data_IF_763266115765
#
_entry.id   IF_763266115765
#
_cell.length_a   1.000
_cell.length_b   1.000
_cell.length_c   1.000
_cell.angle_alpha   90.00
_cell.angle_beta   90.00
_cell.angle_gamma   90.00
#
_symmetry.space_group_name_H-M   'P 1'
#
loop_
_entity.id
_entity.type
_entity.pdbx_description
1 polymer ?
#
# COMPACT_ATOMS: atom_id res chain seq x y z
N UNK A 1 40.45 7.01 46.93
CA UNK A 1 41.02 7.25 45.17
C UNK A 1 40.42 8.56 44.88
N UNK A 2 41.13 9.07 44.28
CA UNK A 2 41.52 10.23 43.59
C UNK A 2 40.82 9.98 42.31
N UNK A 3 40.04 11.12 41.96
CA UNK A 3 39.21 11.43 40.96
C UNK A 3 40.08 12.12 40.09
N UNK A 4 40.05 11.70 38.55
CA UNK A 4 40.44 12.16 37.55
C UNK A 4 40.10 13.87 37.25
N UNK A 5 40.77 14.39 36.89
CA UNK A 5 40.43 16.07 36.60
C UNK A 5 39.17 16.24 35.57
N UNK A 6 39.07 15.64 34.77
CA UNK A 6 38.41 15.31 33.41
C UNK A 6 37.71 13.88 33.40
N UNK A 7 36.48 13.76 32.95
CA UNK A 7 35.81 13.19 32.88
C UNK A 7 36.29 12.48 31.50
N UNK A 8 36.74 11.32 31.20
CA UNK A 8 36.78 10.29 29.98
C UNK A 8 35.78 9.62 29.28
N UNK A 9 34.74 9.93 28.61
CA UNK A 9 33.57 8.83 28.71
C UNK A 9 34.15 7.60 28.19
N UNK A 10 34.82 7.81 27.09
CA UNK A 10 34.57 6.44 25.85
C UNK A 10 35.32 5.13 26.47
N UNK A 11 36.38 5.21 27.31
CA UNK A 11 36.91 3.93 28.18
C UNK A 11 35.48 3.60 29.01
N UNK A 12 34.70 4.83 29.93
CA UNK A 12 33.98 4.15 30.59
C UNK A 12 32.51 3.87 30.32
N UNK A 13 32.46 4.25 29.25
CA UNK A 13 30.95 3.94 28.13
C UNK A 13 31.22 2.14 27.55
N UNK A 14 32.86 2.34 26.75
CA UNK A 14 32.82 0.87 26.63
C UNK A 14 32.73 -0.48 27.19
N UNK A 15 33.64 0.08 28.51
CA UNK A 15 33.76 -0.96 29.28
C UNK A 15 31.91 -1.53 30.46
N UNK A 16 31.59 -0.08 30.60
CA UNK A 16 29.61 -0.56 31.07
C UNK A 16 28.97 -0.90 29.97
N UNK A 17 29.09 -0.72 28.74
CA UNK A 17 28.37 -1.43 27.81
C UNK A 17 28.59 -2.79 27.62
N UNK A 18 29.76 -3.32 27.36
CA UNK A 18 29.85 -4.75 27.73
C UNK A 18 29.89 -5.56 29.07
N UNK A 19 29.88 -4.92 29.93
CA UNK A 19 29.50 -5.57 31.37
C UNK A 19 27.93 -5.03 31.69
N UNK A 20 27.18 -4.63 31.18
CA UNK A 20 26.10 -4.60 30.76
C UNK A 20 25.32 -6.18 30.54
N UNK A 21 25.21 -6.53 29.66
CA UNK A 21 25.26 -7.38 28.46
C UNK A 21 25.59 -8.49 29.03
N UNK A 22 27.05 -8.65 29.51
CA UNK A 22 27.48 -10.05 30.11
C UNK A 22 26.68 -10.09 31.03
N UNK A 23 26.63 -9.13 32.14
CA UNK A 23 26.21 -9.48 33.26
C UNK A 23 24.23 -9.59 33.34
N UNK A 24 23.67 -9.54 32.02
CA UNK A 24 22.28 -9.78 31.70
C UNK A 24 21.51 -8.73 32.55
N UNK A 25 21.88 -7.65 32.88
CA UNK A 25 21.24 -6.82 33.90
C UNK A 25 19.75 -6.25 32.96
N UNK A 26 19.74 -5.92 31.87
CA UNK A 26 18.41 -5.57 30.97
C UNK A 26 17.65 -7.21 30.91
N UNK A 27 17.99 -8.19 31.02
CA UNK A 27 17.44 -9.57 30.48
C UNK A 27 15.90 -9.85 31.47
N UNK A 28 15.24 -9.89 30.20
CA UNK A 28 13.55 -9.62 31.42
C UNK A 28 13.47 -11.20 32.14
N UNK A 29 12.79 -10.93 33.67
CA UNK A 29 12.53 -12.08 34.09
C UNK A 29 11.24 -12.03 33.89
N UNK A 30 10.67 -13.80 34.33
CA UNK A 30 9.21 -14.09 34.27
C UNK A 30 9.13 -14.57 35.88
N UNK A 31 8.80 -13.77 36.65
CA UNK A 31 9.05 -13.30 38.30
C UNK A 31 7.29 -13.24 38.13
N UNK A 32 6.25 -13.77 38.49
CA UNK A 32 4.93 -13.26 38.99
C UNK A 32 4.67 -12.48 39.96
N UNK A 33 6.11 -12.48 40.72
CA UNK A 33 5.78 -11.42 42.25
C UNK A 33 5.86 -10.06 41.97
N UNK A 34 6.41 -9.66 40.86
CA UNK A 34 6.59 -8.26 40.54
C UNK A 34 6.02 -7.69 39.73
N UNK A 35 5.04 -6.48 39.76
CA UNK A 35 4.27 -5.70 38.54
C UNK A 35 5.78 -5.90 37.46
N UNK A 36 5.15 -5.85 36.41
CA UNK A 36 5.10 -5.96 34.76
C UNK A 36 5.26 -4.35 34.38
N UNK A 37 6.61 -4.27 33.48
CA UNK A 37 6.43 -3.06 32.93
C UNK A 37 7.63 -3.37 31.61
N UNK A 38 6.65 -3.07 30.33
CA UNK A 38 6.75 -3.27 29.14
C UNK A 38 6.33 -1.75 28.16
N UNK A 39 7.44 -1.56 27.20
CA UNK A 39 6.89 -0.75 26.36
C UNK A 39 7.83 -1.36 24.86
N UNK A 40 7.02 -0.93 24.03
CA UNK A 40 7.11 -1.14 22.46
C UNK A 40 8.04 -0.75 21.71
N UNK A 41 9.21 -0.73 21.38
CA UNK A 41 10.28 -0.27 20.44
C UNK A 41 9.98 -0.52 18.94
N UNK A 42 9.37 0.54 18.74
CA UNK A 42 8.93 0.42 16.92
C UNK A 42 10.25 0.04 16.21
N UNK A 43 10.45 -0.67 15.72
CA UNK A 43 11.85 -1.23 14.97
C UNK A 43 12.53 -0.43 13.86
N UNK A 44 13.67 0.05 13.88
CA UNK A 44 14.03 0.70 12.76
C UNK A 44 14.50 -0.03 11.73
N UNK A 45 13.84 0.19 10.60
CA UNK A 45 13.91 0.39 8.91
C UNK A 45 15.66 -0.27 9.43
N UNK A 46 15.61 -0.94 8.69
CA UNK A 46 17.38 -1.29 7.43
C UNK A 46 17.57 -0.72 6.72
N UNK A 47 17.31 0.51 6.67
CA UNK A 47 17.64 1.38 5.19
C UNK A 47 18.63 2.47 4.79
N UNK A 48 19.46 2.32 6.50
CA UNK A 48 20.01 2.99 7.05
C UNK A 48 21.01 3.12 7.96
N UNK A 49 21.26 4.30 8.96
CA UNK A 49 21.41 4.74 10.03
C UNK A 49 20.38 4.97 11.35
N UNK A 50 20.43 5.43 12.19
CA UNK A 50 19.89 5.85 13.06
C UNK A 50 19.57 7.23 12.87
N UNK A 51 19.18 8.06 12.96
CA UNK A 51 19.41 9.36 13.03
C UNK A 51 18.36 10.20 14.78
N UNK A 52 18.51 11.41 14.28
CA UNK A 52 18.66 11.93 16.25
C UNK A 52 16.99 11.51 16.79
N UNK A 53 16.13 11.79 15.53
CA UNK A 53 14.67 11.10 16.08
C UNK A 53 14.47 9.84 16.53
N UNK A 54 15.46 9.25 16.39
CA UNK A 54 15.68 7.40 16.68
C UNK A 54 15.92 7.81 17.95
N UNK A 55 17.20 8.66 18.34
CA UNK A 55 18.14 8.84 19.51
C UNK A 55 16.95 9.37 20.61
N UNK A 56 16.25 10.36 20.20
CA UNK A 56 15.21 10.75 21.10
C UNK A 56 13.84 10.32 22.01
N UNK A 57 13.59 9.31 20.57
CA UNK A 57 12.74 8.44 20.69
C UNK A 57 12.93 7.43 21.79
N UNK A 58 14.00 6.78 21.50
CA UNK A 58 14.48 5.62 22.86
C UNK A 58 14.88 5.77 23.53
N UNK A 59 15.98 7.12 23.78
CA UNK A 59 16.20 7.79 24.99
C UNK A 59 14.87 8.37 26.08
N UNK A 60 13.78 8.19 25.70
CA UNK A 60 12.83 8.95 26.44
C UNK A 60 12.16 7.42 26.85
N UNK A 61 11.92 6.21 25.86
CA UNK A 61 11.67 5.09 26.55
C UNK A 61 13.32 4.19 27.20
N UNK A 62 13.90 4.60 27.32
CA UNK A 62 15.13 3.86 27.79
C UNK A 62 15.09 4.46 29.24
N UNK A 63 14.49 5.78 29.45
CA UNK A 63 14.12 6.79 30.77
C UNK A 63 13.08 5.91 31.84
N UNK A 64 12.03 5.35 30.42
CA UNK A 64 10.75 5.01 31.77
C UNK A 64 11.17 4.02 31.81
N UNK A 65 11.97 2.80 31.26
CA UNK A 65 12.41 1.53 31.67
C UNK A 65 13.06 1.35 32.69
N UNK A 66 13.75 2.33 32.52
CA UNK A 66 14.98 2.29 33.91
C UNK A 66 14.15 3.00 35.14
N UNK A 67 13.39 4.05 34.87
CA UNK A 67 12.46 4.57 35.94
C UNK A 67 11.83 3.24 36.92
N UNK A 68 11.16 2.37 36.00
CA UNK A 68 10.21 1.31 36.28
C UNK A 68 11.29 -0.07 37.42
N UNK A 69 12.48 0.14 36.30
CA UNK A 69 13.11 -0.88 37.13
C UNK A 69 13.84 -0.71 38.13
N UNK A 70 14.39 0.62 38.19
CA UNK A 70 14.57 1.19 39.60
C UNK A 70 13.39 1.01 40.75
N UNK A 71 12.09 1.28 40.51
CA UNK A 71 11.14 0.87 41.29
C UNK A 71 10.48 -0.83 41.53
N UNK A 72 11.51 -1.45 41.08
CA UNK A 72 11.11 -3.14 41.66
C UNK A 72 9.98 -3.87 40.41
N UNK A 73 9.84 -2.88 39.27
CA UNK A 73 9.38 -3.82 38.32
C UNK A 73 10.25 -5.19 37.50
N UNK A 74 9.26 -5.75 36.77
CA UNK A 74 9.99 -6.89 35.91
C UNK A 74 9.64 -5.95 34.63
N UNK A 75 10.86 -5.31 33.81
CA UNK A 75 10.50 -4.73 32.70
C UNK A 75 10.94 -5.38 31.45
N UNK A 76 10.40 -5.41 30.78
CA UNK A 76 10.54 -5.81 29.28
C UNK A 76 10.85 -4.59 28.30
N UNK A 77 11.83 -4.39 27.55
CA UNK A 77 12.45 -3.72 26.50
C UNK A 77 12.99 -4.67 25.70
N UNK A 78 12.22 -4.82 24.46
CA UNK A 78 13.22 -5.83 23.17
C UNK A 78 13.28 -4.79 21.81
N UNK A 79 14.32 -5.11 21.38
CA UNK A 79 15.10 -4.49 20.18
C UNK A 79 14.74 -5.46 19.42
N UNK A 80 14.92 -4.91 18.08
CA UNK A 80 14.40 -5.33 16.79
C UNK A 80 14.78 -4.42 15.47
N UNK A 81 15.04 -4.71 14.63
CA UNK A 81 14.97 -4.00 13.57
C UNK A 81 14.09 -4.55 12.47
N UNK A 82 13.57 -3.58 11.23
CA UNK A 82 12.45 -4.17 10.12
C UNK A 82 12.71 -3.85 8.89
N UNK A 83 12.30 -5.02 8.34
CA UNK A 83 13.12 -5.20 6.71
C UNK A 83 12.30 -4.24 6.13
N UNK A 84 12.13 -3.66 6.45
CA UNK A 84 10.96 -2.17 5.49
C UNK A 84 10.82 -2.72 3.85
N UNK A 85 10.86 -3.41 3.50
CA UNK A 85 9.90 -3.86 1.98
C UNK A 85 11.09 -3.61 1.08
N UNK A 86 9.94 -2.69 0.35
CA UNK A 86 10.48 -2.15 -1.12
C UNK A 86 11.61 -1.21 -0.59
N UNK A 87 11.50 0.35 0.43
CA UNK A 87 12.61 0.65 0.60
C UNK A 87 14.01 -0.13 0.87
N UNK A 88 14.09 -0.94 1.32
CA UNK A 88 15.17 -2.11 1.70
C UNK A 88 16.04 -2.26 0.16
N UNK A 89 14.67 -2.63 -0.73
CA UNK A 89 15.32 -2.82 -1.93
C UNK A 89 15.19 -1.95 -2.68
N UNK A 90 14.84 -0.42 -3.02
CA UNK A 90 15.70 0.58 -3.40
C UNK A 90 16.57 1.10 -3.11
N UNK A 91 16.93 0.90 -1.99
CA UNK A 91 18.45 1.20 -1.79
C UNK A 91 19.30 0.36 -2.32
N UNK A 92 19.09 -0.83 -2.29
CA UNK A 92 20.10 -1.77 -2.73
C UNK A 92 20.04 -1.91 -4.36
N UNK A 93 18.54 -1.06 -5.00
CA UNK A 93 19.04 -1.04 -6.89
C UNK A 93 19.72 0.51 -6.80
N UNK A 94 19.39 1.35 -5.90
CA UNK A 94 20.65 2.49 -6.28
C UNK A 94 21.83 2.48 -5.91
N UNK A 95 22.65 1.11 -5.26
CA UNK A 95 23.60 0.85 -4.95
C UNK A 95 23.92 0.27 -6.21
N UNK A 96 23.17 -0.29 -6.84
CA UNK A 96 23.60 -1.35 -8.27
C UNK A 96 23.75 -0.16 -9.48
N UNK A 97 22.73 0.30 -9.16
CA UNK A 97 22.42 1.45 -10.39
C UNK A 97 23.82 2.52 -10.29
N UNK A 98 24.30 2.91 -9.22
CA UNK A 98 25.83 3.16 -9.84
C UNK A 98 27.07 2.82 -10.22
N UNK A 99 27.03 1.21 -10.18
CA UNK A 99 27.96 0.38 -10.65
C UNK A 99 27.67 0.44 -12.05
N UNK A 100 25.95 0.38 -12.87
CA UNK A 100 25.23 0.36 -13.98
C UNK A 100 24.86 -1.39 -14.17
N UNK A 101 24.86 -2.12 -12.87
CA UNK A 101 23.93 -3.19 -12.63
C UNK A 101 22.50 -2.70 -11.99
N UNK A 102 21.72 -3.41 -13.71
CA UNK A 102 20.26 -3.30 -13.02
C UNK A 102 19.47 -4.34 -12.07
N UNK A 103 18.67 -4.84 -11.45
CA UNK A 103 18.09 -6.14 -10.63
C UNK A 103 17.56 -7.41 -11.39
N UNK A 104 17.84 -6.83 -12.85
CA UNK A 104 17.01 -7.53 -14.26
C UNK A 104 18.22 -8.32 -14.65
N UNK A 105 19.36 -7.60 -14.11
CA UNK A 105 20.51 -8.20 -15.08
C UNK A 105 21.41 -9.10 -13.96
N UNK A 106 21.29 -9.35 -12.55
CA UNK A 106 21.23 -10.17 -11.70
C UNK A 106 20.41 -11.27 -11.58
N UNK A 107 19.54 -11.11 -11.80
CA UNK A 107 18.32 -12.10 -11.72
C UNK A 107 17.92 -12.40 -9.89
N UNK A 108 16.78 -12.72 -9.86
CA UNK A 108 16.53 -12.65 -8.10
C UNK A 108 17.22 -13.25 -7.70
N UNK A 109 17.74 -14.40 -7.62
CA UNK A 109 18.77 -14.95 -6.30
C UNK A 109 19.94 -13.92 -5.71
N UNK A 110 20.88 -13.32 -6.92
CA UNK A 110 21.75 -12.49 -6.46
C UNK A 110 21.56 -11.51 -5.79
N UNK A 111 20.11 -10.70 -6.40
CA UNK A 111 19.60 -9.72 -6.33
C UNK A 111 19.22 -10.00 -4.65
N UNK A 112 18.28 -11.10 -4.54
CA UNK A 112 18.65 -11.25 -2.97
C UNK A 112 19.75 -11.47 -2.26
N UNK A 113 20.68 -11.90 -2.27
CA UNK A 113 22.02 -11.59 -2.10
C UNK A 113 22.50 -11.03 -1.45
N UNK A 114 22.26 -9.67 -2.36
CA UNK A 114 22.79 -8.18 -2.29
C UNK A 114 21.88 -7.46 -1.08
N UNK A 115 20.28 -8.10 -0.97
CA UNK A 115 19.54 -7.38 -0.01
C UNK A 115 20.16 -7.47 1.41
N UNK A 116 20.26 -8.92 1.29
CA UNK A 116 20.73 -9.93 2.70
C UNK A 116 22.19 -9.36 3.02
N UNK A 117 22.81 -8.88 2.41
CA UNK A 117 24.51 -8.32 2.31
C UNK A 117 24.46 -7.27 3.07
N UNK A 118 23.51 -6.19 2.83
CA UNK A 118 22.84 -4.58 3.32
C UNK A 118 22.54 -5.04 4.40
N UNK A 119 20.85 -5.98 4.53
CA UNK A 119 20.05 -5.76 5.87
C UNK A 119 21.32 -6.16 6.63
N UNK A 120 22.72 -7.04 6.43
CA UNK A 120 23.44 -7.35 7.14
C UNK A 120 24.47 -6.20 8.00
N UNK A 121 24.57 -5.63 7.27
CA UNK A 121 25.65 -3.97 7.61
C UNK A 121 24.55 -3.21 7.92
N UNK A 122 23.46 -2.49 7.30
CA UNK A 122 22.45 -2.00 8.23
C UNK A 122 22.22 -1.75 9.77
N UNK A 123 21.55 -3.22 9.54
CA UNK A 123 20.98 -3.95 10.92
C UNK A 123 22.00 -3.86 11.93
N UNK A 124 23.56 -4.41 11.69
CA UNK A 124 24.64 -4.15 12.41
C UNK A 124 24.88 -2.79 12.95
N UNK A 125 25.17 -1.82 12.35
CA UNK A 125 24.93 -1.05 12.34
C UNK A 125 24.05 0.08 13.31
N UNK A 126 22.51 -0.31 13.38
CA UNK A 126 21.94 0.20 13.89
C UNK A 126 21.97 -0.38 15.19
N UNK A 127 21.96 -1.71 15.34
CA UNK A 127 22.01 -2.19 16.89
C UNK A 127 23.22 -1.66 17.96
N UNK A 128 24.42 -1.66 16.41
CA UNK A 128 25.52 -0.99 17.44
C UNK A 128 25.37 0.54 17.98
N UNK A 129 24.60 1.16 17.38
CA UNK A 129 24.34 2.59 17.49
C UNK A 129 23.13 2.62 19.12
N UNK A 130 22.36 1.80 19.12
CA UNK A 130 21.29 1.34 19.85
C UNK A 130 22.65 1.34 21.21
N UNK A 131 23.12 0.31 21.32
CA UNK A 131 24.11 -0.30 22.21
C UNK A 131 24.90 0.84 22.87
N UNK A 132 25.30 1.66 21.72
CA UNK A 132 26.46 2.91 22.00
C UNK A 132 25.95 4.33 23.06
N UNK A 133 24.65 4.67 22.64
CA UNK A 133 23.51 5.29 23.52
C UNK A 133 23.33 4.38 24.72
N UNK A 134 23.69 3.41 25.16
CA UNK A 134 23.39 2.71 26.33
C UNK A 134 21.72 2.43 26.61
N UNK A 135 21.26 2.50 25.75
CA UNK A 135 19.53 1.67 25.32
C UNK A 135 20.28 0.45 25.88
N UNK A 136 18.98 0.31 27.64
CA UNK A 136 18.85 -0.47 28.82
C UNK A 136 17.83 -1.98 28.03
N UNK A 137 17.92 -2.18 26.88
CA UNK A 137 17.27 -3.42 26.27
C UNK A 137 17.73 -4.76 26.50
N UNK A 138 16.61 -5.56 26.46
CA UNK A 138 17.39 -7.10 26.77
C UNK A 138 17.50 -7.82 25.28
N UNK A 139 18.65 -7.66 24.98
CA UNK A 139 19.55 -7.68 23.29
C UNK A 139 19.66 -9.62 23.68
N UNK A 140 18.99 -10.42 24.17
CA UNK A 140 19.13 -11.58 24.40
C UNK A 140 17.80 -11.81 23.50
N UNK A 141 17.24 -10.86 23.41
CA UNK A 141 15.86 -11.02 22.68
C UNK A 141 15.59 -10.27 21.13
N UNK A 142 16.86 -9.86 21.00
CA UNK A 142 16.84 -9.41 19.92
C UNK A 142 16.27 -10.10 18.67
N UNK A 143 15.41 -9.33 17.97
CA UNK A 143 14.58 -10.01 17.12
C UNK A 143 14.80 -9.27 15.27
N UNK A 144 14.41 -9.82 14.27
CA UNK A 144 14.40 -9.03 13.06
C UNK A 144 12.79 -9.72 12.61
N UNK A 145 12.57 -8.51 11.75
CA UNK A 145 10.93 -8.80 11.09
C UNK A 145 10.70 -9.90 10.17
N UNK A 146 11.74 -10.37 9.85
CA UNK A 146 11.86 -11.68 8.23
C UNK A 146 12.66 -12.81 9.00
N UNK A 147 12.86 -12.93 10.47
CA UNK A 147 13.23 -13.89 11.23
C UNK A 147 12.62 -15.16 11.45
N UNK A 148 13.28 -16.29 11.54
CA UNK A 148 12.42 -17.70 11.70
C UNK A 148 11.22 -17.46 12.66
N UNK A 149 11.32 -17.19 13.54
CA UNK A 149 10.46 -16.66 14.71
C UNK A 149 8.86 -16.07 14.61
N UNK A 150 9.55 -15.03 13.58
CA UNK A 150 8.90 -13.78 12.88
C UNK A 150 7.82 -14.68 12.14
N UNK A 151 8.86 -15.24 11.31
CA UNK A 151 7.78 -15.57 10.14
C UNK A 151 6.72 -16.89 10.65
N UNK A 152 6.79 -17.55 11.51
CA UNK A 152 6.50 -18.74 12.39
C UNK A 152 5.04 -17.84 12.71
N UNK A 153 5.24 -16.67 13.46
CA UNK A 153 4.03 -16.37 14.12
C UNK A 153 2.91 -15.45 13.15
N UNK A 154 3.57 -15.05 11.92
CA UNK A 154 2.66 -14.39 10.79
C UNK A 154 1.79 -15.17 10.26
N UNK A 155 2.78 -16.13 9.68
CA UNK A 155 1.80 -17.49 9.02
C UNK A 155 1.15 -17.97 10.07
N UNK A 156 1.42 -18.32 11.44
CA UNK A 156 0.37 -18.89 12.39
C UNK A 156 -1.01 -17.66 12.28
N UNK A 157 -0.57 -16.60 12.82
CA UNK A 157 -1.35 -15.76 12.77
C UNK A 157 -2.42 -15.33 10.89
N UNK A 158 -2.00 -15.61 9.86
CA UNK A 158 -2.64 -15.30 8.94
C UNK A 158 -3.29 -17.03 8.72
N UNK A 159 -3.27 -18.00 8.94
CA UNK A 159 -4.26 -19.30 9.22
C UNK A 159 -4.89 -18.93 10.02
N UNK A 160 -4.62 -18.54 11.09
CA UNK A 160 -6.21 -18.54 12.09
C UNK A 160 -7.38 -17.63 11.62
N UNK A 161 -7.00 -16.35 11.00
CA UNK A 161 -7.28 -15.40 10.24
C UNK A 161 -8.29 -15.73 9.28
N UNK A 162 -7.72 -16.65 8.25
CA UNK A 162 -8.27 -17.32 7.34
C UNK A 162 -9.44 -18.65 7.96
N UNK A 163 -9.36 -18.99 8.83
CA UNK A 163 -10.50 -19.98 9.53
C UNK A 163 -11.26 -19.52 10.22
N UNK A 164 -11.12 -17.84 10.67
CA UNK A 164 -12.24 -17.13 11.41
C UNK A 164 -13.29 -16.55 10.22
N UNK A 165 -12.39 -16.57 8.85
CA UNK A 165 -12.94 -15.79 7.65
C UNK A 165 -13.32 -14.17 7.91
N UNK A 166 -11.68 -14.11 8.67
CA UNK A 166 -11.37 -12.77 8.55
C UNK A 166 -10.78 -12.13 7.23
N UNK A 167 -10.17 -13.27 6.63
CA UNK A 167 -9.28 -13.27 5.28
C UNK A 167 -10.15 -14.02 4.50
N UNK A 168 -10.05 -13.69 3.16
CA UNK A 168 -10.02 -14.61 1.92
C UNK A 168 -9.25 -13.78 0.77
N UNK A 169 -9.44 -14.87 -0.50
CA UNK A 169 -8.46 -14.20 -1.37
C UNK A 169 -10.11 -13.91 -2.26
N UNK A 170 -9.63 -12.87 -2.60
CA UNK A 170 -10.42 -11.86 -3.65
C UNK A 170 -9.84 -11.01 -4.44
N UNK A 171 -10.08 -10.62 -5.32
CA UNK A 171 -10.04 -9.10 -6.36
C UNK A 171 -10.88 -7.64 -5.49
N UNK A 172 -9.36 -7.09 -5.58
CA UNK A 172 -10.00 -5.59 -4.98
C UNK A 172 -9.34 -4.90 -5.70
N UNK A 173 -10.23 -3.96 -5.97
CA UNK A 173 -9.50 -2.17 -6.54
C UNK A 173 -8.23 -1.64 -5.50
N UNK A 174 -7.52 -1.50 -6.11
CA UNK A 174 -6.24 -0.57 -5.71
C UNK A 174 -6.05 0.56 -6.32
N UNK A 175 -5.56 1.16 -6.17
CA UNK A 175 -4.36 1.97 -6.57
C UNK A 175 -2.92 1.59 -6.63
N UNK A 176 -2.52 2.31 -8.33
CA UNK A 176 -1.70 1.13 -9.50
C UNK A 176 -0.65 2.29 -10.14
N UNK A 177 0.45 2.51 -9.65
CA UNK A 177 1.74 3.12 -10.57
C UNK A 177 2.19 1.64 -11.56
N UNK A 178 2.08 2.33 -12.59
CA UNK A 178 2.12 0.99 -13.82
C UNK A 178 3.58 1.59 -14.16
N UNK A 179 4.63 2.74 -13.54
CA UNK A 179 5.79 2.90 -13.55
C UNK A 179 6.37 2.01 -12.34
N UNK A 180 6.29 2.17 -11.60
CA UNK A 180 6.82 1.89 -10.26
C UNK A 180 6.68 -0.27 -10.76
N UNK A 181 5.17 -0.40 -11.01
CA UNK A 181 5.03 -1.59 -11.36
C UNK A 181 4.33 -2.33 -9.88
N UNK A 182 3.58 -1.67 -9.22
CA UNK A 182 3.22 -1.56 -7.62
C UNK A 182 1.62 -1.30 -7.46
N UNK A 183 1.38 -1.67 -6.46
CA UNK A 183 0.25 -0.99 -5.48
C UNK A 183 0.67 0.00 -4.87
N UNK A 184 -0.34 1.31 -4.71
CA UNK A 184 0.02 2.25 -3.84
C UNK A 184 -1.00 2.36 -2.90
N UNK A 185 -0.56 2.65 -1.47
CA UNK A 185 -0.96 2.89 -0.48
C UNK A 185 -2.23 4.47 -0.67
N UNK A 186 -3.25 3.98 -0.50
CA UNK A 186 -4.26 5.30 -0.25
C UNK A 186 -3.18 6.55 0.50
N UNK A 187 -2.66 6.23 1.37
CA UNK A 187 -2.43 7.25 1.96
C UNK A 187 -0.94 8.12 0.99
N UNK A 188 -0.33 7.56 -0.20
CA UNK A 188 0.68 8.17 -0.53
C UNK A 188 0.09 8.50 -1.55
N UNK A 189 -0.99 8.21 -2.12
CA UNK A 189 -1.57 9.06 -3.59
C UNK A 189 -1.91 10.50 -2.60
N UNK A 190 -1.29 11.37 -3.42
CA UNK A 190 -1.35 12.77 -3.80
C UNK A 190 -2.34 13.09 -4.98
N UNK A 191 -3.20 13.84 -4.59
CA UNK A 191 -4.53 14.83 -5.01
C UNK A 191 -3.99 15.92 -6.04
N UNK A 192 -4.21 15.80 -6.97
CA UNK A 192 -3.93 17.04 -7.86
C UNK A 192 -4.52 17.55 -8.93
N UNK A 193 -5.03 19.14 -8.85
CA UNK A 193 -5.66 19.76 -9.85
C UNK A 193 -5.48 19.61 -10.86
N UNK A 194 -5.93 19.62 -12.39
CA UNK A 194 -5.72 19.89 -13.56
C UNK A 194 -6.71 20.14 -14.34
N UNK A 195 -6.21 20.76 -15.33
CA UNK A 195 -7.43 21.19 -16.67
C UNK A 195 -7.80 19.76 -17.55
N UNK A 196 -8.68 19.76 -17.10
CA UNK A 196 -9.58 18.41 -17.33
C UNK A 196 -10.86 18.64 -18.36
N UNK A 197 -11.16 17.65 -19.52
CA UNK A 197 -12.33 18.27 -19.88
C UNK A 197 -13.85 17.13 -19.29
N UNK A 198 -14.57 17.14 -19.82
CA UNK A 198 -16.00 16.32 -19.23
C UNK A 198 -16.44 16.10 -20.60
N UNK A 199 -16.65 14.99 -21.10
CA UNK A 199 -17.20 14.08 -21.88
C UNK A 199 -18.67 13.66 -21.59
N UNK A 200 -19.77 14.31 -22.40
CA UNK A 200 -21.09 14.09 -23.22
C UNK A 200 -20.99 13.12 -23.84
N UNK A 201 -21.45 11.79 -23.33
CA UNK A 201 -21.58 10.44 -24.15
C UNK A 201 -22.99 9.92 -24.46
N UNK A 202 -23.35 9.80 -25.83
CA UNK A 202 -25.24 9.34 -25.91
C UNK A 202 -24.89 7.31 -26.15
N UNK A 203 -25.57 7.13 -25.39
CA UNK A 203 -25.43 5.61 -25.13
C UNK A 203 -26.89 5.73 -25.61
N UNK A 204 -27.18 4.69 -26.89
CA UNK A 204 -28.38 4.25 -27.46
C UNK A 204 -29.13 3.20 -27.02
N UNK A 205 -30.16 3.44 -26.86
CA UNK A 205 -30.75 2.30 -25.99
C UNK A 205 -30.98 0.64 -27.51
N UNK A 206 -30.79 -0.48 -27.14
CA UNK A 206 -30.90 -1.34 -27.62
C UNK A 206 -31.89 -1.89 -28.35
N UNK A 207 -33.24 -1.27 -27.85
CA UNK A 207 -35.06 -1.09 -29.14
C UNK A 207 -34.77 0.08 -30.15
N UNK A 208 -33.71 0.89 -29.92
CA UNK A 208 -33.85 1.88 -30.94
C UNK A 208 -34.44 3.46 -30.47
N UNK A 209 -35.25 2.99 -29.35
CA UNK A 209 -35.89 3.86 -29.13
C UNK A 209 -35.25 5.29 -28.13
N UNK A 210 -34.42 5.77 -28.81
CA UNK A 210 -33.57 6.81 -28.15
C UNK A 210 -32.17 6.76 -27.17
N UNK A 211 -31.57 8.13 -26.55
CA UNK A 211 -30.44 7.24 -26.27
C UNK A 211 -30.34 8.15 -24.17
N UNK A 212 -29.15 7.58 -23.89
CA UNK A 212 -28.93 8.08 -22.31
C UNK A 212 -28.17 8.90 -23.01
N UNK A 213 -27.51 10.34 -22.04
CA UNK A 213 -26.84 10.71 -21.68
C UNK A 213 -25.98 10.78 -20.40
N UNK A 214 -24.41 10.22 -20.66
CA UNK A 214 -23.47 10.18 -19.53
C UNK A 214 -22.63 11.19 -19.52
N UNK A 215 -21.90 11.18 -18.51
CA UNK A 215 -20.77 12.41 -18.56
C UNK A 215 -19.57 11.64 -18.07
N UNK A 216 -18.31 12.24 -18.27
CA UNK A 216 -17.81 11.46 -18.21
C UNK A 216 -16.31 12.37 -17.77
N UNK A 217 -15.13 11.99 -17.48
CA UNK A 217 -13.55 12.47 -17.41
C UNK A 217 -12.78 11.75 -17.97
N UNK A 218 -13.16 10.54 -18.21
CA UNK A 218 -12.20 9.25 -18.26
C UNK A 218 -13.17 8.20 -19.79
N UNK A 219 -13.01 8.98 -20.90
CA UNK A 219 -13.85 8.56 -21.52
C UNK A 219 -12.79 7.05 -22.29
N UNK A 220 -11.78 6.62 -22.15
CA UNK A 220 -10.97 5.72 -22.21
C UNK A 220 -11.84 4.28 -21.38
N UNK A 221 -11.85 4.55 -19.97
CA UNK A 221 -12.75 3.53 -19.58
C UNK A 221 -14.05 2.85 -20.16
N UNK A 222 -14.61 4.11 -20.73
CA UNK A 222 -16.34 3.49 -21.40
C UNK A 222 -16.04 1.91 -21.87
N UNK A 223 -14.83 1.97 -22.46
CA UNK A 223 -14.88 -0.02 -22.82
C UNK A 223 -14.87 -1.03 -21.96
N UNK A 224 -14.99 -0.47 -20.85
CA UNK A 224 -14.73 -1.41 -19.37
C UNK A 224 -16.63 -1.23 -19.07
N UNK A 225 -17.49 -0.34 -19.59
CA UNK A 225 -18.65 -0.16 -18.85
C UNK A 225 -19.55 -1.51 -18.60
N UNK A 226 -20.60 -1.35 -17.40
CA UNK A 226 -21.11 -2.71 -17.30
C UNK A 226 -22.61 -2.22 -16.83
N UNK A 227 -23.04 -1.36 -16.76
CA UNK A 227 -24.26 -0.17 -16.54
C UNK A 227 -24.25 0.83 -16.69
N UNK A 228 -25.50 1.56 -17.09
CA UNK A 228 -25.24 3.15 -16.79
C UNK A 228 -26.78 3.52 -15.54
N UNK A 229 -26.19 3.64 -13.98
CA UNK A 229 -26.81 3.85 -13.52
C UNK A 229 -27.80 5.47 -13.07
N UNK A 230 -28.97 5.35 -12.88
CA UNK A 230 -29.52 6.58 -12.16
C UNK A 230 -30.29 6.71 -10.51
N UNK A 231 -30.22 7.51 -10.24
CA UNK A 231 -31.39 7.63 -8.73
C UNK A 231 -32.14 7.28 -9.04
N UNK A 232 -32.70 6.28 -7.88
CA UNK A 232 -34.33 5.72 -8.09
C UNK A 232 -35.28 6.94 -7.60
N UNK A 233 -34.98 7.77 -7.26
CA UNK A 233 -36.05 8.75 -7.42
C UNK A 233 -36.54 10.43 -8.08
N UNK A 234 -35.43 9.84 -9.54
CA UNK A 234 -35.28 10.74 -10.44
C UNK A 234 -36.26 10.21 -11.60
N UNK A 235 -37.24 11.33 -11.71
CA UNK A 235 -38.10 10.81 -12.25
C UNK A 235 -38.24 10.92 -14.09
N UNK A 236 -37.06 11.64 -14.55
CA UNK A 236 -36.35 11.84 -15.45
C UNK A 236 -36.09 10.40 -15.88
N UNK A 237 -35.83 9.28 -15.66
CA UNK A 237 -35.04 7.96 -15.60
C UNK A 237 -36.06 6.51 -15.18
N UNK A 238 -36.62 6.91 -15.00
CA UNK A 238 -38.01 6.01 -13.55
C UNK A 238 -38.42 4.94 -14.93
N UNK A 239 -38.88 5.06 -16.21
CA UNK A 239 -39.13 4.43 -16.81
C UNK A 239 -38.15 3.85 -17.39
N UNK A 240 -36.90 4.00 -17.48
CA UNK A 240 -35.45 3.73 -18.26
C UNK A 240 -34.56 2.39 -17.27
N UNK A 241 -35.07 2.18 -15.91
CA UNK A 241 -34.48 1.46 -15.02
C UNK A 241 -35.13 0.21 -15.61
N UNK A 242 -33.57 -0.82 -15.96
CA UNK A 242 -33.94 -2.42 -16.52
C UNK A 242 -34.39 -2.44 -17.84
N UNK A 243 -33.77 -1.29 -18.83
CA UNK A 243 -33.68 -1.23 -20.07
C UNK A 243 -32.23 -1.49 -20.47
N UNK A 244 -32.03 -2.23 -21.60
CA UNK A 244 -30.89 -2.35 -22.54
C UNK A 244 -29.81 -1.02 -23.28
N UNK A 245 -28.81 -1.14 -22.81
CA UNK A 245 -27.85 0.18 -23.59
C UNK A 245 -26.98 -0.67 -24.81
N UNK A 246 -27.02 0.30 -26.15
CA UNK A 246 -25.39 -0.67 -26.65
C UNK A 246 -24.67 0.52 -25.83
N UNK A 247 -23.33 -0.37 -25.71
CA UNK A 247 -22.37 0.08 -25.10
C UNK A 247 -21.37 0.56 -26.71
N UNK A 248 -21.27 2.40 -26.88
CA UNK A 248 -20.25 2.71 -27.97
C UNK A 248 -19.31 1.69 -28.43
N UNK A 249 -19.12 1.98 -29.72
CA UNK A 249 -17.64 1.31 -29.68
C UNK A 249 -18.00 -0.30 -29.74
N UNK A 250 -18.53 -0.90 -29.10
CA UNK A 250 -18.42 -1.94 -28.89
C UNK A 250 -19.36 -2.77 -29.77
N UNK A 251 -19.81 -4.26 -29.05
CA UNK A 251 -20.74 -5.14 -29.03
C UNK A 251 -21.92 -5.52 -28.21
N UNK A 252 -21.51 -4.80 -27.10
CA UNK A 252 -22.15 -5.26 -25.84
C UNK A 252 -23.63 -4.15 -25.74
N UNK A 253 -24.51 -4.89 -24.79
CA UNK A 253 -25.55 -4.54 -24.66
C UNK A 253 -25.16 -4.12 -22.55
N UNK A 254 -25.43 -3.46 -22.01
CA UNK A 254 -25.56 -3.23 -20.59
C UNK A 254 -26.56 -2.56 -20.31
N UNK A 255 -27.42 -2.74 -18.90
CA UNK A 255 -28.54 -2.79 -17.99
C UNK A 255 -28.44 -1.00 -17.89
N UNK A 256 -29.52 -0.44 -17.17
CA UNK A 256 -29.88 0.75 -16.92
C UNK A 256 -30.27 0.17 -15.43
N UNK A 257 -29.92 0.48 -14.11
CA UNK A 257 -29.71 0.08 -13.04
C UNK A 257 -30.27 1.62 -12.44
N UNK A 258 -30.76 1.18 -11.04
CA UNK A 258 -31.21 2.51 -9.97
C UNK A 258 -30.46 2.23 -8.59
N UNK A 259 -29.59 2.82 -8.25
CA UNK A 259 -28.39 2.95 -7.25
C UNK A 259 -28.66 4.51 -6.57
N UNK A 260 -28.91 5.17 -5.62
CA UNK A 260 -28.88 5.72 -4.30
C UNK A 260 -27.62 6.58 -4.44
N UNK A 261 -26.19 6.11 -5.22
CA UNK A 261 -24.66 6.96 -4.82
C UNK A 261 -25.28 8.08 -6.23
N UNK A 262 -26.16 7.48 -7.04
CA UNK A 262 -26.13 8.97 -8.15
C UNK A 262 -26.44 10.49 -7.62
N UNK A 263 -26.03 11.31 -7.47
CA UNK A 263 -25.85 12.76 -7.60
C UNK A 263 -27.46 13.07 -8.78
N UNK A 264 -28.51 12.69 -8.51
CA UNK A 264 -29.82 13.49 -9.96
C UNK A 264 -29.26 15.07 -10.63
N UNK A 265 -28.86 15.81 -9.20
CA UNK A 265 -28.16 17.11 -9.98
C UNK A 265 -26.75 17.44 -10.29
N UNK A 266 -26.21 15.96 -10.58
CA UNK A 266 -24.24 16.70 -10.86
C UNK A 266 -24.47 16.08 -12.65
N UNK A 267 -23.94 16.81 -13.23
CA UNK A 267 -23.85 16.29 -14.78
C UNK A 267 -25.45 15.99 -15.51
N UNK A 268 -25.29 15.06 -15.99
CA UNK A 268 -26.71 14.03 -17.01
C UNK A 268 -27.44 13.96 -15.61
N UNK A 269 -27.24 13.79 -14.50
CA UNK A 269 -28.00 12.72 -13.35
C UNK A 269 -27.74 11.23 -14.35
N UNK A 270 -27.36 10.47 -14.88
CA UNK A 270 -26.47 9.41 -15.69
C UNK A 270 -25.67 8.83 -15.36
N UNK A 271 -25.02 8.05 -14.62
CA UNK A 271 -23.35 7.56 -14.31
C UNK A 271 -22.68 6.14 -15.27
N UNK A 272 -22.07 6.14 -15.82
CA UNK A 272 -21.40 4.91 -16.31
C UNK A 272 -20.87 4.18 -15.46
N UNK A 273 -21.09 2.95 -14.90
CA UNK A 273 -20.00 2.30 -14.15
C UNK A 273 -19.44 1.16 -14.78
N UNK A 274 -17.91 1.69 -14.00
CA UNK A 274 -16.80 0.88 -14.49
C UNK A 274 -16.30 0.40 -13.33
N UNK A 275 -16.84 -0.76 -12.97
CA UNK A 275 -16.19 -1.49 -11.21
C UNK A 275 -15.15 -1.53 -11.05
N UNK A 276 -13.89 -2.35 -12.80
CA UNK A 276 -12.96 -2.10 -12.58
C UNK A 276 -11.83 -0.82 -12.21
N UNK A 277 -12.57 0.50 -12.46
CA UNK A 277 -11.29 1.44 -12.65
C UNK A 277 -11.96 2.73 -11.99
N UNK A 278 -12.86 2.28 -10.93
CA UNK A 278 -13.52 3.31 -10.42
C UNK A 278 -13.71 3.08 -8.93
N UNK A 279 -13.22 3.31 -7.84
CA UNK A 279 -13.43 2.81 -6.61
C UNK A 279 -15.46 2.74 -6.21
N UNK A 280 -15.60 4.25 -6.50
CA UNK A 280 -17.25 4.09 -6.28
C UNK A 280 -18.23 2.88 -7.00
N UNK A 281 -17.78 2.82 -8.70
CA UNK A 281 -18.60 1.97 -9.26
C UNK A 281 -17.94 0.39 -8.74
N UNK A 282 -17.18 0.22 -8.23
CA UNK A 282 -16.79 -1.00 -7.91
C UNK A 282 -17.72 -1.41 -6.33
N UNK A 283 -17.83 -0.60 -5.67
CA UNK A 283 -18.87 -0.43 -4.88
C UNK A 283 -20.32 -0.90 -5.26
N UNK A 284 -20.98 0.10 -6.04
CA UNK A 284 -22.29 0.41 -6.82
C UNK A 284 -21.84 -1.54 -7.92
N UNK A 285 -21.04 -1.93 -8.38
CA UNK A 285 -20.74 -3.15 -9.20
C UNK A 285 -21.23 -4.37 -7.62
N UNK A 286 -21.13 -4.01 -6.62
CA UNK A 286 -20.43 -5.08 -5.56
C UNK A 286 -22.39 -5.49 -5.33
N UNK A 287 -23.16 -4.11 -5.04
CA UNK A 287 -24.58 -4.19 -4.48
C UNK A 287 -25.32 -4.59 -5.65
N UNK A 288 -24.99 -4.49 -6.71
CA UNK A 288 -25.84 -5.42 -8.15
C UNK A 288 -25.20 -6.58 -8.72
N UNK A 289 -24.06 -6.95 -7.97
CA UNK A 289 -23.90 -8.70 -8.85
C UNK A 289 -22.92 -7.99 -10.34
N UNK A 290 -22.37 -6.95 -10.55
CA UNK A 290 -22.14 -6.77 -11.76
C UNK A 290 -20.32 -7.11 -12.24
N UNK A 291 -19.95 -7.15 -13.65
CA UNK A 291 -18.53 -7.81 -14.18
C UNK A 291 -17.74 -7.02 -13.29
N UNK A 292 -16.66 -7.12 -13.49
CA UNK A 292 -15.28 -6.51 -13.08
C UNK A 292 -14.78 -6.63 -14.59
N UNK A 293 -14.88 -5.96 -15.48
CA UNK A 293 -13.87 -5.69 -16.79
C UNK A 293 -12.73 -4.59 -16.76
N UNK A 294 -11.50 -5.28 -16.24
CA UNK A 294 -10.44 -4.37 -16.28
C UNK A 294 -9.78 -4.41 -18.04
N UNK A 295 -10.06 -3.02 -18.75
CA UNK A 295 -9.48 -3.00 -19.83
C UNK A 295 -8.10 -2.22 -20.19
N UNK A 296 -7.19 -2.29 -18.83
CA UNK A 296 -6.22 -1.87 -18.84
C UNK A 296 -4.41 -2.65 -18.62
N UNK A 297 -3.54 -3.03 -18.90
CA UNK A 297 -2.56 -3.93 -18.58
C UNK A 297 -2.04 -2.95 -17.32
N UNK A 298 -1.11 -3.92 -16.95
CA UNK A 298 -0.23 -3.15 -15.50
C UNK A 298 0.48 -2.05 -15.89
N UNK A 299 0.77 -1.83 -17.35
CA UNK A 299 1.88 -1.25 -17.74
C UNK A 299 0.79 0.50 -18.37
N UNK A 300 -0.31 -0.38 -17.97
CA UNK A 300 -1.34 0.83 -18.33
C UNK A 300 -1.72 1.16 -19.80
N UNK A 301 -1.65 0.20 -20.68
CA UNK A 301 -2.22 -0.05 -22.03
C UNK A 301 -3.60 -0.44 -22.26
N UNK A 302 -4.51 -0.36 -23.29
CA UNK A 302 -5.66 -1.12 -23.41
C UNK A 302 -5.28 -2.78 -23.99
N UNK A 303 -5.96 -3.17 -22.80
CA UNK A 303 -5.76 -4.77 -23.26
C UNK A 303 -6.89 -5.36 -24.14
N UNK A 304 -7.07 -6.88 -23.81
CA UNK A 304 -7.59 -7.73 -24.87
C UNK A 304 -9.12 -7.77 -24.19
N UNK A 305 -9.59 -7.03 -23.33
CA UNK A 305 -11.17 -7.18 -23.03
C UNK A 305 -11.86 -5.69 -23.63
N UNK A 306 -10.63 -4.93 -24.32
CA UNK A 306 -10.91 -4.16 -25.50
C UNK A 306 -11.35 -4.49 -27.17
N UNK A 307 -11.91 -3.69 -27.78
CA UNK A 307 -12.37 -4.05 -29.46
C UNK A 307 -10.35 -3.94 -29.75
N UNK A 308 -10.24 -5.03 -30.43
CA UNK A 308 -8.91 -4.82 -30.97
C UNK A 308 -8.36 -3.67 -32.02
N UNK A 309 -9.16 -2.74 -32.19
CA UNK A 309 -8.71 -1.30 -32.56
C UNK A 309 -8.33 -0.98 -31.38
N UNK A 310 -7.87 -0.99 -30.43
CA UNK A 310 -7.75 0.25 -29.75
C UNK A 310 -6.72 -0.85 -28.53
N UNK A 311 -6.24 -2.11 -28.74
CA UNK A 311 -5.33 -3.03 -27.95
C UNK A 311 -3.97 -2.80 -27.96
N UNK A 312 -3.27 -2.60 -27.06
CA UNK A 312 -1.47 -2.15 -27.00
C UNK A 312 -1.68 -0.57 -26.82
N UNK A 313 -2.76 0.62 -27.45
CA UNK A 313 -2.34 1.44 -27.38
C UNK A 313 -2.32 2.29 -25.99
N UNK A 314 -1.45 3.30 -25.40
CA UNK A 314 -1.39 3.93 -24.22
C UNK A 314 -2.67 4.78 -23.72
N UNK A 315 -2.74 4.72 -22.83
CA UNK A 315 -5.03 5.10 -22.00
C UNK A 315 -4.58 6.46 -22.82
N UNK A 316 -4.21 7.47 -22.90
CA UNK A 316 -3.69 8.45 -22.69
C UNK A 316 -4.12 8.94 -24.72
N UNK A 317 -3.58 8.14 -25.43
CA UNK A 317 -3.44 8.00 -26.52
C UNK A 317 -5.11 7.57 -26.86
N UNK A 318 -5.23 6.06 -26.46
CA UNK A 318 -6.70 5.61 -26.77
C UNK A 318 -7.51 6.21 -26.48
N UNK A 319 -7.43 7.52 -25.15
CA UNK A 319 -8.79 8.55 -24.80
C UNK A 319 -8.59 9.11 -25.97
N UNK A 320 -8.23 9.90 -26.95
CA UNK A 320 -8.03 10.29 -28.11
C UNK A 320 -8.37 10.16 -28.75
N UNK A 321 -8.19 8.83 -29.38
CA UNK A 321 -9.06 8.13 -30.52
C UNK A 321 -10.79 7.88 -30.03
N UNK A 322 -10.61 7.19 -29.40
CA UNK A 322 -12.33 6.87 -28.65
C UNK A 322 -13.09 8.20 -28.68
N UNK A 323 -12.77 9.60 -28.52
CA UNK A 323 -13.17 10.62 -28.21
C UNK A 323 -13.59 10.74 -30.13
N UNK A 324 -12.80 10.89 -31.24
CA UNK A 324 -12.47 11.16 -32.23
C UNK A 324 -13.44 9.73 -32.71
N UNK A 325 -13.30 9.03 -32.30
CA UNK A 325 -14.50 7.68 -32.86
C UNK A 325 -15.92 7.58 -32.52
N UNK A 326 -16.12 8.37 -31.39
CA UNK A 326 -17.37 8.48 -31.13
C UNK A 326 -17.89 9.98 -31.66
N UNK A 327 -17.44 10.83 -31.72
CA UNK A 327 -17.25 11.99 -32.87
C UNK A 327 -17.81 11.45 -33.63
N UNK A 328 -17.02 10.86 -34.87
CA UNK A 328 -17.41 10.26 -35.95
C UNK A 328 -19.05 9.52 -36.28
N UNK A 329 -19.08 9.02 -34.99
CA UNK A 329 -20.71 7.94 -34.83
C UNK A 329 -21.67 8.81 -34.66
N UNK A 330 -21.50 10.30 -34.21
CA UNK A 330 -22.36 11.45 -33.69
C UNK A 330 -23.34 10.95 -32.46
N UNK A 331 -22.23 10.17 -31.56
CA UNK A 331 -22.41 9.51 -30.34
C UNK A 331 -21.64 10.67 -29.62
#
# INVERSE_FOLDING_TARGET
MELAKAFEPTEIEQYWRTEWEKRGYFTATLDEGKPSFSIQLPPPNVTGTLHMGHAFNQTIMDGLTRYYRMRGHNTAWIPGTDHAGIATQIVVERQLDAQKISRHDLGREKFLEKVWQWKEHSGSTITGQMRRMGASTDWSREYFTMDDKMSTAVTEVFVRLHEQGLIYRGKRLVNWDPVLGTAVSDLEVVSEEEDGSMWHIRYPFADGGGHMTVATTRPETLLGDVAVAVDPTDERYAAFVGKSLKLPLTDREIPVIADSYVDKAFGTGCVKITPAHDFNDYAVGQRHGLAQISILTLDAKINDNAPAVYQGMDRFAARKQIVADLDAQGL
#
